data_IF_474854374745
#
_entry.id   IF_474854374745
#
_cell.length_a   1.000
_cell.length_b   1.000
_cell.length_c   1.000
_cell.angle_alpha   90.00
_cell.angle_beta   90.00
_cell.angle_gamma   90.00
#
_symmetry.space_group_name_H-M   'P 1'
#
loop_
_entity.id
_entity.type
_entity.pdbx_description
1 polymer ?
#
# COMPACT_ATOMS: atom_id res chain seq x y z
N UNK A 1 -40.51 9.98 11.51
CA UNK A 1 -39.75 9.56 12.42
C UNK A 1 -39.06 8.92 10.92
N UNK A 2 -37.69 9.59 10.53
CA UNK A 2 -36.88 9.16 9.23
C UNK A 2 -35.74 8.10 9.74
N UNK A 3 -36.04 7.31 9.65
CA UNK A 3 -34.93 5.97 9.98
C UNK A 3 -33.93 5.88 8.64
N UNK A 4 -34.49 6.80 7.88
CA UNK A 4 -33.44 6.47 6.49
C UNK A 4 -32.20 7.04 6.35
N UNK A 5 -31.60 7.80 5.18
CA UNK A 5 -30.18 7.91 4.68
C UNK A 5 -30.26 9.43 5.35
N UNK A 6 -29.53 9.78 6.25
CA UNK A 6 -29.58 10.86 6.98
C UNK A 6 -28.81 11.98 5.91
N UNK A 7 -27.37 11.45 5.25
CA UNK A 7 -26.29 12.35 4.36
C UNK A 7 -25.72 10.91 3.36
N UNK A 8 -25.52 12.18 2.33
CA UNK A 8 -24.42 10.49 1.60
C UNK A 8 -23.10 11.54 1.36
N UNK A 9 -21.98 11.34 1.24
CA UNK A 9 -20.66 12.06 0.96
C UNK A 9 -20.02 10.89 -0.28
N UNK A 10 -19.21 11.76 -1.27
CA UNK A 10 -18.44 11.18 -2.43
C UNK A 10 -17.04 11.53 -2.47
N UNK A 11 -16.46 11.19 -2.49
CA UNK A 11 -15.08 11.26 -2.32
C UNK A 11 -14.69 10.79 -4.12
N UNK A 12 -13.81 11.98 -4.75
CA UNK A 12 -12.99 11.56 -5.91
C UNK A 12 -11.57 11.90 -5.81
N UNK A 13 -10.46 11.29 -6.02
CA UNK A 13 -9.61 11.72 -6.33
C UNK A 13 -8.52 10.94 -7.03
N UNK A 14 -7.39 11.89 -7.65
CA UNK A 14 -6.62 11.38 -8.65
C UNK A 14 -4.84 12.28 -8.30
N UNK A 15 -4.20 11.20 -8.60
CA UNK A 15 -3.11 11.60 -8.87
C UNK A 15 -2.21 11.66 -10.24
N UNK A 16 -1.29 11.89 -10.19
CA UNK A 16 -0.44 12.08 -11.30
C UNK A 16 1.07 12.43 -11.14
N UNK A 17 2.03 11.84 -11.01
CA UNK A 17 3.53 12.12 -10.83
C UNK A 17 4.34 11.58 -12.13
N UNK A 18 5.67 12.14 -12.12
CA UNK A 18 6.27 12.01 -13.18
C UNK A 18 7.72 12.71 -12.93
N UNK A 19 9.02 11.83 -13.48
CA UNK A 19 9.79 11.84 -12.88
C UNK A 19 10.82 12.09 -14.17
N UNK A 20 11.84 13.16 -14.82
CA UNK A 20 12.99 13.28 -16.14
C UNK A 20 13.86 13.54 -15.82
N UNK A 21 14.90 13.34 -16.43
CA UNK A 21 16.44 13.55 -15.96
C UNK A 21 17.32 12.89 -16.78
N UNK A 22 18.88 13.41 -16.97
CA UNK A 22 20.08 12.34 -16.70
C UNK A 22 19.85 11.98 -15.41
N UNK A 23 20.10 10.52 -15.48
CA UNK A 23 20.76 9.62 -14.09
C UNK A 23 19.07 9.51 -13.67
N UNK A 24 18.06 9.52 -13.65
CA UNK A 24 16.96 8.60 -13.64
C UNK A 24 16.88 7.56 -14.12
N UNK A 25 17.45 6.44 -12.78
CA UNK A 25 17.33 4.79 -13.80
C UNK A 25 16.06 4.09 -12.87
N UNK A 26 15.70 3.47 -13.44
CA UNK A 26 14.99 1.67 -13.17
C UNK A 26 16.11 1.08 -12.12
N UNK A 27 15.81 0.58 -11.23
CA UNK A 27 16.36 -0.21 -10.16
C UNK A 27 17.27 -0.89 -10.80
N UNK A 28 16.78 -1.66 -12.32
CA UNK A 28 17.84 -3.01 -12.67
C UNK A 28 18.83 -2.10 -13.59
N UNK A 29 19.23 -0.71 -13.49
CA UNK A 29 20.24 0.03 -14.07
C UNK A 29 19.97 0.08 -15.61
N UNK A 30 19.24 -1.07 -16.27
CA UNK A 30 18.95 -1.17 -17.53
C UNK A 30 18.58 -0.26 -18.38
N UNK A 31 19.15 0.07 -19.43
CA UNK A 31 18.84 1.04 -20.74
C UNK A 31 17.02 1.06 -20.69
N UNK A 32 16.43 0.06 -21.11
CA UNK A 32 15.38 -0.36 -21.09
C UNK A 32 14.29 0.24 -19.90
N UNK A 33 14.81 1.37 -19.40
CA UNK A 33 13.52 1.80 -18.23
C UNK A 33 12.36 1.92 -18.34
N UNK A 34 11.49 1.48 -17.79
CA UNK A 34 9.93 1.77 -17.27
C UNK A 34 9.96 2.87 -17.48
N UNK A 35 9.07 3.81 -17.90
CA UNK A 35 8.22 5.08 -17.50
C UNK A 35 8.75 5.80 -16.14
N UNK A 36 9.24 6.43 -15.40
CA UNK A 36 9.30 6.54 -14.44
C UNK A 36 7.90 8.37 -13.99
N UNK A 37 7.01 7.51 -14.55
CA UNK A 37 5.47 8.15 -14.02
C UNK A 37 4.68 7.27 -12.84
N UNK A 38 3.85 7.76 -12.34
CA UNK A 38 2.36 7.91 -11.35
C UNK A 38 1.22 7.87 -11.81
N UNK A 39 0.31 7.01 -11.94
CA UNK A 39 -1.11 7.32 -12.20
C UNK A 39 -1.48 6.41 -11.05
N UNK A 40 -2.66 7.32 -10.06
CA UNK A 40 -3.64 6.53 -9.56
C UNK A 40 -5.19 7.30 -10.01
N UNK A 41 -5.76 6.94 -9.27
CA UNK A 41 -6.62 7.31 -8.74
C UNK A 41 -8.12 6.41 -7.35
N UNK A 42 -9.13 7.39 -6.67
CA UNK A 42 -9.67 6.67 -5.38
C UNK A 42 -10.83 7.41 -5.46
N UNK A 43 -12.07 5.99 -6.00
CA UNK A 43 -13.58 6.69 -5.07
C UNK A 43 -14.00 5.85 -4.12
N UNK A 44 -14.50 6.71 -3.46
CA UNK A 44 -15.69 6.55 -2.05
C UNK A 44 -16.61 7.09 -1.74
N UNK A 45 -17.34 6.35 -1.73
CA UNK A 45 -18.59 6.91 -0.70
C UNK A 45 -19.14 6.66 0.23
N UNK A 46 -19.57 7.08 1.52
CA UNK A 46 -20.08 7.23 2.23
C UNK A 46 -21.16 7.85 2.94
N UNK A 47 -22.26 6.96 3.20
CA UNK A 47 -23.71 6.91 3.60
C UNK A 47 -23.73 7.04 4.90
N UNK A 48 -24.33 8.32 5.75
CA UNK A 48 -25.09 7.80 6.90
C UNK A 48 -26.59 7.53 7.20
N UNK A 49 -26.84 7.25 8.13
CA UNK A 49 -28.25 7.01 8.67
C UNK A 49 -28.45 6.71 9.90
N UNK A 50 -29.92 6.80 10.24
CA UNK A 50 -30.59 7.09 11.41
C UNK A 50 -30.34 8.34 12.30
N UNK A 51 -29.99 9.22 12.03
CA UNK A 51 -29.50 10.83 12.58
C UNK A 51 -28.05 10.47 12.72
N UNK A 52 -27.43 10.08 11.64
CA UNK A 52 -25.89 9.82 12.24
C UNK A 52 -25.77 8.69 13.17
N UNK A 53 -26.32 8.15 13.54
CA UNK A 53 -25.88 7.24 14.59
C UNK A 53 -24.93 5.93 14.02
N UNK A 54 -25.14 6.04 12.40
CA UNK A 54 -24.35 4.89 12.01
C UNK A 54 -24.08 5.12 10.27
N UNK A 55 -22.91 4.65 9.76
CA UNK A 55 -22.32 5.27 8.52
C UNK A 55 -21.67 3.90 7.92
N UNK A 56 -21.55 3.97 6.45
CA UNK A 56 -20.83 3.01 5.80
C UNK A 56 -20.60 3.09 4.65
N UNK A 57 -18.98 3.40 4.72
CA UNK A 57 -18.38 3.93 3.54
C UNK A 57 -17.75 2.71 2.69
N UNK A 58 -17.92 2.85 1.25
CA UNK A 58 -17.59 1.51 0.27
C UNK A 58 -16.70 2.34 -0.72
N UNK A 59 -15.66 2.14 -1.09
CA UNK A 59 -14.71 2.59 -1.80
C UNK A 59 -12.99 1.57 -2.25
N UNK A 60 -12.37 2.15 -3.07
CA UNK A 60 -11.20 1.31 -3.43
C UNK A 60 -10.66 2.40 -4.62
N UNK A 61 -9.48 2.07 -4.43
CA UNK A 61 -8.31 2.89 -5.65
C UNK A 61 -8.02 1.69 -6.86
N UNK A 62 -7.24 2.64 -7.25
CA UNK A 62 -5.88 2.08 -8.48
C UNK A 62 -4.70 2.84 -8.59
N UNK A 63 -3.89 2.20 -9.00
CA UNK A 63 -2.55 2.98 -9.06
C UNK A 63 -1.70 2.32 -9.85
N UNK A 64 -1.05 2.92 -11.33
CA UNK A 64 0.40 2.25 -11.79
C UNK A 64 1.05 3.24 -11.79
N UNK A 65 2.49 2.12 -11.36
CA UNK A 65 3.75 3.21 -11.39
C UNK A 65 4.67 1.91 -11.95
N UNK A 66 5.02 1.67 -12.94
CA UNK A 66 5.24 1.22 -13.68
C UNK A 66 7.12 1.23 -13.72
N UNK A 67 7.84 2.25 -13.51
CA UNK A 67 8.96 2.86 -12.84
C UNK A 67 9.61 2.54 -11.51
N UNK A 68 8.45 2.44 -10.87
CA UNK A 68 8.43 2.08 -9.21
C UNK A 68 9.29 3.77 -8.77
N UNK A 69 8.85 4.56 -9.70
CA UNK A 69 9.09 6.28 -9.36
C UNK A 69 9.01 6.54 -7.69
N UNK A 70 7.59 6.09 -7.43
CA UNK A 70 7.44 6.34 -5.77
C UNK A 70 7.75 5.12 -4.89
N UNK A 71 9.02 5.10 -4.46
CA UNK A 71 9.19 3.52 -3.51
C UNK A 71 8.92 3.21 -2.93
N UNK A 72 7.41 2.72 -2.92
CA UNK A 72 7.13 2.07 -1.97
C UNK A 72 7.67 0.78 -1.03
N UNK A 73 8.76 0.92 -0.51
CA UNK A 73 9.70 -0.11 0.58
C UNK A 73 8.33 -0.50 1.54
N UNK A 74 7.72 -2.01 1.91
CA UNK A 74 7.69 -1.96 2.78
C UNK A 74 8.81 -2.18 3.90
N UNK A 75 8.46 -0.93 5.24
CA UNK A 75 9.51 -1.15 6.28
C UNK A 75 10.08 -2.25 6.35
N UNK A 76 11.09 -2.99 5.78
CA UNK A 76 11.96 -3.91 6.33
C UNK A 76 13.60 -3.93 6.15
N UNK A 77 14.55 -4.53 6.38
CA UNK A 77 16.04 -4.93 6.34
C UNK A 77 15.91 -5.18 4.87
N UNK A 78 15.10 -4.83 3.98
CA UNK A 78 15.59 -4.85 2.71
C UNK A 78 16.52 -3.98 2.40
N UNK A 79 17.95 -4.40 2.35
CA UNK A 79 19.16 -3.96 1.63
C UNK A 79 18.70 -4.09 0.09
N UNK A 80 18.51 -2.43 -0.51
CA UNK A 80 18.43 -2.79 -1.87
C UNK A 80 20.10 -3.50 -2.74
N UNK A 81 19.10 -4.43 -3.44
CA UNK A 81 20.30 -5.13 -4.68
C UNK A 81 21.67 -4.43 -4.71
N UNK A 82 22.59 -5.02 -5.22
CA UNK A 82 23.50 -4.07 -5.64
C UNK A 82 23.17 -3.66 -6.76
N UNK A 83 23.34 -2.31 -6.69
CA UNK A 83 23.12 -1.30 -7.99
C UNK A 83 24.52 -1.61 -8.48
N UNK A 84 24.42 -1.54 -9.50
CA UNK A 84 25.49 -1.81 -10.45
C UNK A 84 26.24 -0.19 -11.07
N UNK A 85 25.66 0.95 -10.58
CA UNK A 85 25.80 2.22 -10.56
C UNK A 85 26.74 2.62 -9.23
N UNK A 86 26.34 1.74 -7.87
CA UNK A 86 27.05 2.43 -6.73
C UNK A 86 27.49 0.54 -6.26
N UNK A 87 27.82 -0.38 -6.61
CA UNK A 87 28.86 -2.01 -6.39
C UNK A 87 29.39 -1.57 -4.40
N UNK A 88 29.16 -0.79 -3.97
CA UNK A 88 29.55 -0.49 -2.65
C UNK A 88 28.16 -0.86 -1.64
N UNK A 89 26.95 -0.93 -2.51
CA UNK A 89 25.75 -1.36 -1.46
C UNK A 89 25.72 -2.77 -1.70
N UNK A 90 25.65 -3.49 -0.04
CA UNK A 90 25.63 -5.02 0.41
C UNK A 90 24.31 -5.71 -0.86
N UNK A 91 24.44 -6.33 -1.36
CA UNK A 91 23.69 -7.09 -1.84
C UNK A 91 22.62 -7.51 -0.48
N UNK A 92 21.09 -7.14 -0.60
CA UNK A 92 19.90 -7.00 0.16
C UNK A 92 18.76 -7.93 -0.79
N UNK A 93 17.76 -8.28 -0.31
CA UNK A 93 16.23 -8.66 -0.90
C UNK A 93 15.89 -7.18 -1.15
N UNK A 94 15.45 -7.43 -2.15
CA UNK A 94 14.78 -6.56 -3.22
C UNK A 94 13.15 -6.55 -2.46
N UNK A 95 12.35 -5.69 -1.67
CA UNK A 95 11.44 -6.15 -1.07
C UNK A 95 10.30 -6.38 -1.83
N UNK A 96 10.24 -6.11 -3.30
CA UNK A 96 8.83 -6.13 -4.40
C UNK A 96 8.90 -7.06 -5.23
N UNK A 97 9.76 -8.05 -5.34
CA UNK A 97 9.69 -9.01 -6.68
C UNK A 97 11.46 -9.39 -6.35
N UNK A 98 11.66 -10.76 -7.17
CA UNK A 98 13.04 -11.22 -7.50
C UNK A 98 13.50 -10.42 -9.62
N UNK A 99 12.37 -9.88 -9.66
CA UNK A 99 12.61 -9.37 -11.10
C UNK A 99 12.09 -7.40 -10.55
N UNK A 100 13.14 -6.92 -10.86
CA UNK A 100 13.68 -5.26 -10.89
C UNK A 100 12.57 -5.04 -11.30
N UNK A 101 13.00 -5.35 -12.72
CA UNK A 101 11.80 -4.84 -14.01
C UNK A 101 10.41 -4.27 -14.08
N UNK A 102 9.83 -5.48 -13.03
CA UNK A 102 7.93 -5.55 -13.23
C UNK A 102 7.61 -4.86 -13.19
N UNK A 103 7.08 -4.26 -13.70
CA UNK A 103 5.90 -2.83 -13.66
C UNK A 103 5.15 -3.07 -12.13
N UNK A 104 4.86 -1.82 -11.56
CA UNK A 104 4.28 -2.33 -10.42
C UNK A 104 2.54 -1.35 -10.90
N UNK A 105 1.63 -2.23 -10.44
CA UNK A 105 0.08 -1.75 -10.31
C UNK A 105 -0.28 -2.27 -9.32
N UNK A 106 -1.59 -1.88 -8.97
CA UNK A 106 -2.01 -2.15 -7.92
C UNK A 106 -3.49 -1.58 -7.77
N UNK A 107 -4.56 -2.16 -6.85
CA UNK A 107 -5.85 -1.77 -6.19
C UNK A 107 -5.89 -2.41 -5.29
N UNK A 108 -6.85 -1.61 -5.05
CA UNK A 108 -7.80 -1.94 -3.34
C UNK A 108 -9.34 -1.61 -3.58
N UNK A 109 -9.72 -2.37 -2.57
CA UNK A 109 -11.04 -1.96 -2.32
C UNK A 109 -11.54 -2.22 -0.73
N UNK A 110 -12.23 -1.32 -0.57
CA UNK A 110 -12.57 -1.27 1.25
C UNK A 110 -13.98 -1.09 1.50
N UNK A 111 -14.35 -1.44 2.80
CA UNK A 111 -15.76 -1.79 3.11
C UNK A 111 -15.98 -1.71 4.66
N UNK A 112 -16.27 -0.11 5.20
CA UNK A 112 -16.35 -0.15 6.52
C UNK A 112 -17.78 0.49 7.27
N UNK A 113 -18.01 -0.56 8.62
CA UNK A 113 -18.65 0.12 9.00
C UNK A 113 -18.72 0.48 10.61
N UNK A 114 -19.41 2.11 10.58
CA UNK A 114 -19.17 2.97 11.67
C UNK A 114 -20.67 3.03 12.93
N UNK A 115 -20.31 2.48 13.85
CA UNK A 115 -21.38 3.25 15.21
C UNK A 115 -20.81 4.07 16.04
N UNK A 116 -21.88 5.15 16.18
CA UNK A 116 -21.36 6.26 16.64
C UNK A 116 -22.71 6.67 17.70
N UNK A 117 -22.35 6.28 18.55
CA UNK A 117 -23.61 6.30 19.86
C UNK A 117 -23.53 7.86 20.04
N UNK A 118 -22.55 8.56 20.19
CA UNK A 118 -22.58 9.68 20.24
C UNK A 118 -21.35 10.65 20.03
N UNK A 119 -21.23 12.24 20.23
CA UNK A 119 -20.49 12.83 18.99
C UNK A 119 -19.18 12.42 19.24
N UNK A 120 -18.62 11.86 20.53
CA UNK A 120 -17.39 11.70 20.61
C UNK A 120 -16.57 10.70 20.21
N UNK A 121 -18.00 9.46 20.54
CA UNK A 121 -17.31 7.72 20.00
C UNK A 121 -17.38 7.38 19.00
N UNK A 122 -16.88 6.86 18.09
CA UNK A 122 -16.98 6.13 17.33
C UNK A 122 -16.53 4.76 16.93
N UNK A 123 -16.80 3.52 16.85
CA UNK A 123 -16.71 1.84 16.82
C UNK A 123 -16.70 2.17 15.22
N UNK A 124 -15.79 1.59 14.95
CA UNK A 124 -15.37 1.03 13.10
C UNK A 124 -14.81 -0.55 13.38
N UNK A 125 -15.65 -1.23 11.70
CA UNK A 125 -14.93 -2.41 11.97
C UNK A 125 -15.08 -1.91 10.06
N UNK A 126 -13.66 -2.10 9.48
CA UNK A 126 -13.67 -2.23 8.38
C UNK A 126 -12.96 -3.45 7.40
N UNK A 127 -13.22 -3.90 6.70
CA UNK A 127 -12.21 -4.63 5.47
C UNK A 127 -11.67 -3.74 3.96
N UNK A 128 -10.49 -4.28 4.04
CA UNK A 128 -9.39 -4.04 2.90
C UNK A 128 -9.23 -5.30 2.34
N UNK A 129 -9.29 -5.48 0.96
CA UNK A 129 -8.73 -6.65 0.02
C UNK A 129 -7.85 -5.39 -0.39
N UNK A 130 -6.08 -5.87 -0.56
CA UNK A 130 -5.24 -5.24 -1.65
C UNK A 130 -4.89 -6.34 -2.65
N UNK A 131 -4.70 -5.96 -3.63
CA UNK A 131 -3.49 -6.50 -5.11
C UNK A 131 -2.81 -5.93 -5.71
N UNK A 132 -1.50 -6.70 -5.65
CA UNK A 132 -0.65 -6.00 -6.92
C UNK A 132 -0.01 -7.00 -7.66
N UNK A 133 0.00 -6.53 -8.82
CA UNK A 133 1.41 -6.98 -10.19
C UNK A 133 2.15 -7.87 -9.41
N UNK A 134 2.68 -7.48 -8.63
CA UNK A 134 4.25 -8.13 -8.09
C UNK A 134 4.31 -8.40 -6.60
N UNK A 135 4.75 -10.01 -6.23
CA UNK A 135 4.36 -9.92 -4.48
C UNK A 135 5.18 -8.79 -3.56
N UNK A 136 4.34 -8.23 -2.79
CA UNK A 136 4.77 -6.93 -2.33
C UNK A 136 3.83 -6.94 -0.76
N UNK A 137 2.89 -7.84 -0.71
CA UNK A 137 2.33 -7.84 0.94
C UNK A 137 2.91 -9.13 1.31
N UNK A 138 2.81 -9.04 3.16
CA UNK A 138 3.89 -9.76 4.05
C UNK A 138 2.77 -11.44 3.81
N UNK A 139 3.64 -12.04 3.32
CA UNK A 139 3.14 -12.95 3.46
C UNK A 139 2.91 -14.04 4.77
N UNK A 140 2.64 -15.29 5.27
CA UNK A 140 3.11 -15.85 6.54
C UNK A 140 4.36 -15.87 7.09
N UNK A 141 4.91 -16.32 6.02
CA UNK A 141 6.28 -16.25 6.37
C UNK A 141 7.01 -15.08 7.59
N UNK A 142 6.37 -13.88 6.67
CA UNK A 142 6.98 -12.49 7.64
C UNK A 142 7.97 -11.99 6.48
N UNK A 143 8.34 -10.83 7.03
CA UNK A 143 9.09 -9.65 6.05
C UNK A 143 10.33 -9.33 7.26
N UNK A 144 10.10 -9.80 8.28
CA UNK A 144 11.20 -9.40 9.22
C UNK A 144 12.37 -10.54 9.33
N UNK A 145 13.88 -10.42 8.99
CA UNK A 145 14.44 -11.03 9.18
C UNK A 145 14.59 -12.32 10.86
N UNK A 146 14.72 -12.94 10.76
CA UNK A 146 14.90 -14.06 12.01
C UNK A 146 15.97 -13.41 13.19
N UNK A 147 16.88 -12.50 12.69
CA UNK A 147 18.01 -12.09 13.68
C UNK A 147 17.29 -10.19 14.01
N UNK A 148 15.99 -9.75 13.35
CA UNK A 148 15.57 -8.78 13.56
C UNK A 148 16.14 -7.33 12.47
N UNK A 149 15.93 -6.35 12.50
CA UNK A 149 15.48 -5.03 11.62
C UNK A 149 16.58 -4.40 11.26
N UNK A 150 17.74 -4.81 11.96
CA UNK A 150 19.59 -3.76 12.40
C UNK A 150 20.69 -5.20 12.34
N UNK A 151 20.06 -6.39 11.45
CA UNK A 151 21.18 -7.21 11.52
C UNK A 151 21.78 -7.54 10.11
N UNK A 152 22.47 -6.62 9.98
CA UNK A 152 23.59 -7.13 8.42
C UNK A 152 24.69 -7.89 8.96
N UNK A 153 25.01 -8.69 8.10
CA UNK A 153 24.63 -8.83 6.97
C UNK A 153 23.07 -10.29 7.35
N UNK A 154 22.09 -10.20 6.18
CA UNK A 154 20.90 -11.08 6.52
C UNK A 154 21.73 -12.31 6.54
N UNK A 155 21.04 -13.14 7.37
CA UNK A 155 21.04 -14.53 7.23
C UNK A 155 21.35 -15.40 5.96
N UNK A 156 22.11 -16.58 5.91
CA UNK A 156 22.35 -16.73 4.81
C UNK A 156 20.73 -17.68 3.87
N UNK A 157 20.52 -17.62 2.85
CA UNK A 157 19.52 -18.21 2.18
C UNK A 157 17.80 -17.24 2.59
N UNK A 158 18.00 -16.32 3.66
CA UNK A 158 16.64 -16.12 4.06
C UNK A 158 16.11 -14.84 2.81
N UNK A 159 14.82 -14.86 2.88
CA UNK A 159 14.21 -14.13 1.80
C UNK A 159 13.03 -13.32 2.17
N UNK A 160 12.54 -12.23 2.29
CA UNK A 160 10.97 -12.17 2.54
C UNK A 160 10.01 -13.00 2.24
N UNK A 161 9.05 -12.91 3.22
CA UNK A 161 7.71 -13.89 2.56
C UNK A 161 6.88 -12.65 1.84
N UNK A 162 6.80 -12.50 0.42
CA UNK A 162 5.89 -11.65 -0.28
C UNK A 162 4.81 -12.57 -1.13
N UNK A 163 3.33 -11.96 -1.22
CA UNK A 163 2.61 -11.97 -1.71
C UNK A 163 1.77 -10.85 -2.44
N UNK A 164 0.86 -11.34 -3.46
CA UNK A 164 0.83 -10.47 -4.38
C UNK A 164 -0.91 -10.10 -4.16
N UNK A 165 -1.21 -10.00 -2.67
CA UNK A 165 -2.72 -9.46 -2.24
C UNK A 165 -2.71 -9.73 -0.76
N UNK A 166 -3.31 -8.87 0.10
CA UNK A 166 -3.84 -9.13 1.11
C UNK A 166 -5.02 -8.73 1.72
N UNK A 167 -5.19 -8.99 2.43
CA UNK A 167 -6.61 -9.31 2.93
C UNK A 167 -6.81 -8.53 4.78
N UNK A 168 -7.63 -7.58 5.00
CA UNK A 168 -7.20 -6.94 6.82
C UNK A 168 -8.51 -6.68 6.94
N UNK A 169 -9.01 -6.79 8.81
CA UNK A 169 -10.10 -6.60 9.10
C UNK A 169 -9.49 -5.86 10.02
N UNK A 170 -9.75 -4.87 10.25
CA UNK A 170 -9.48 -3.50 11.42
C UNK A 170 -11.03 -3.26 12.05
N UNK A 171 -10.35 -2.98 13.67
CA UNK A 171 -11.73 -2.98 14.39
C UNK A 171 -10.35 -1.46 15.27
N UNK A 172 -11.09 -0.27 15.08
CA UNK A 172 -11.15 0.95 15.66
C UNK A 172 -11.89 1.45 16.59
N UNK A 173 -11.22 2.17 17.60
CA UNK A 173 -12.51 3.18 18.47
C UNK A 173 -11.62 4.02 18.39
N UNK A 174 -12.84 5.42 17.86
CA UNK A 174 -12.17 7.16 17.77
C UNK A 174 -12.61 7.66 18.91
N UNK A 175 -11.92 8.74 19.42
CA UNK A 175 -12.66 9.45 20.70
C UNK A 175 -11.99 10.86 20.13
N UNK A 176 -13.23 11.82 20.05
CA UNK A 176 -13.18 12.84 20.04
C UNK A 176 -13.02 14.31 21.58
N UNK A 177 -11.95 14.71 21.41
CA UNK A 177 -12.00 15.43 23.31
C UNK A 177 -12.80 16.93 22.83
#
# INVERSE_FOLDING_TARGET
KSNGISQVALSLTGDLGFENGAGVKAFNGNSATPSQNFISGMFYNRIWFHKNKFACTVGGGWMTNPGRYLVLYPTGDASPLPDPNHPTTTAGTHPFSANLGDPFKGWDCSANFDWMPNQSITFRVEYVHRESSVPYFAGRGGVTSPTGYSTTPLPAGWVPDLVTHEDRIIFVMLFRL
#
